data_IF_619291078936
#
_entry.id   IF_619291078936
#
_cell.length_a   1.000
_cell.length_b   1.000
_cell.length_c   1.000
_cell.angle_alpha   90.00
_cell.angle_beta   90.00
_cell.angle_gamma   90.00
#
_symmetry.space_group_name_H-M   'P 1'
#
loop_
_entity.id
_entity.type
_entity.pdbx_description
1 polymer ?
#
# COMPACT_ATOMS: atom_id res chain seq x y z
N UNK A 1 19.46 33.17 -11.68
CA UNK A 1 18.36 34.13 -12.49
C UNK A 1 17.78 33.60 -13.44
N UNK A 2 16.50 33.97 -13.14
CA UNK A 2 15.15 33.43 -13.79
C UNK A 2 15.13 34.58 -14.80
N UNK A 3 15.97 34.10 -16.00
CA UNK A 3 15.42 34.92 -17.37
C UNK A 3 14.10 34.63 -17.55
N UNK A 4 13.42 35.79 -17.66
CA UNK A 4 11.94 36.26 -18.26
C UNK A 4 12.10 35.72 -19.83
N UNK A 5 10.81 34.56 -19.77
CA UNK A 5 10.67 33.78 -20.99
C UNK A 5 9.41 34.68 -21.15
N UNK A 6 8.76 35.70 -22.37
CA UNK A 6 8.01 36.70 -22.53
C UNK A 6 7.16 35.59 -23.55
N UNK A 7 5.83 34.70 -23.20
CA UNK A 7 5.28 34.38 -24.21
C UNK A 7 5.39 32.74 -24.36
N UNK A 8 4.87 32.38 -23.45
CA UNK A 8 4.21 30.77 -23.28
C UNK A 8 3.92 30.47 -21.93
N UNK A 9 2.71 30.69 -21.18
CA UNK A 9 3.07 30.80 -19.77
C UNK A 9 4.22 29.84 -19.12
N UNK A 10 4.62 29.82 -18.05
CA UNK A 10 5.16 29.74 -17.34
C UNK A 10 4.98 27.94 -17.08
N UNK A 11 5.89 27.23 -18.02
CA UNK A 11 5.47 25.74 -17.74
C UNK A 11 6.35 25.72 -16.67
N UNK A 12 6.34 25.37 -15.12
CA UNK A 12 6.64 25.08 -14.08
C UNK A 12 7.05 23.34 -14.02
N UNK A 13 8.03 22.97 -14.70
CA UNK A 13 8.89 21.67 -14.51
C UNK A 13 8.49 20.88 -13.33
N UNK A 14 7.86 20.49 -12.71
CA UNK A 14 7.74 20.28 -11.05
C UNK A 14 8.00 18.82 -10.94
N UNK A 15 8.76 17.89 -10.11
CA UNK A 15 8.95 17.12 -9.52
C UNK A 15 7.96 16.67 -8.43
N UNK A 16 6.57 15.75 -7.92
CA UNK A 16 5.98 15.11 -7.05
C UNK A 16 6.55 14.22 -6.57
N UNK A 17 7.83 14.21 -5.50
CA UNK A 17 8.17 13.09 -5.20
C UNK A 17 6.99 12.15 -3.97
N UNK A 18 6.41 13.21 -3.53
CA UNK A 18 5.24 12.46 -2.90
C UNK A 18 3.74 11.70 -3.67
N UNK A 19 4.07 12.05 -4.96
CA UNK A 19 2.96 11.76 -5.96
C UNK A 19 2.06 13.29 -5.83
N UNK A 20 0.91 12.42 -5.27
CA UNK A 20 -0.34 13.37 -5.70
C UNK A 20 -1.62 12.88 -6.63
N UNK A 21 -2.36 13.67 -6.57
CA UNK A 21 -3.63 13.61 -7.65
C UNK A 21 -3.91 13.00 -9.44
N UNK A 22 -2.66 13.28 -10.05
CA UNK A 22 -2.48 12.64 -11.05
C UNK A 22 -1.94 11.10 -10.87
N UNK A 23 -1.03 11.04 -9.84
CA UNK A 23 -0.39 9.26 -9.30
C UNK A 23 -1.94 8.60 -9.43
N UNK A 24 -2.36 9.18 -8.24
CA UNK A 24 -4.13 8.37 -7.83
C UNK A 24 -4.91 8.22 -8.93
N UNK A 25 -4.95 9.01 -10.07
CA UNK A 25 -5.81 9.16 -10.98
C UNK A 25 -5.37 8.01 -11.75
N UNK A 26 -3.99 7.99 -12.27
CA UNK A 26 -3.24 6.88 -13.12
C UNK A 26 -3.37 5.40 -12.32
N UNK A 27 -3.63 5.28 -11.14
CA UNK A 27 -3.68 4.06 -10.44
C UNK A 27 -5.60 3.39 -10.37
N UNK A 28 -6.27 4.88 -10.48
CA UNK A 28 -7.62 4.11 -10.96
C UNK A 28 -7.87 3.71 -12.45
N UNK A 29 -7.06 4.55 -13.09
CA UNK A 29 -7.52 4.03 -14.18
C UNK A 29 -7.18 3.21 -14.51
N UNK A 30 -5.60 2.43 -14.57
CA UNK A 30 -5.07 1.23 -14.80
C UNK A 30 -5.98 0.10 -14.38
N UNK A 31 -6.07 0.68 -12.84
CA UNK A 31 -7.19 -0.71 -12.46
C UNK A 31 -8.13 -0.82 -13.01
N UNK A 32 -8.98 -0.23 -13.52
CA UNK A 32 -10.25 0.20 -13.94
C UNK A 32 -10.67 -0.67 -14.98
N UNK A 33 -9.27 -0.29 -16.10
CA UNK A 33 -9.14 -1.24 -17.38
C UNK A 33 -8.99 -1.96 -16.80
N UNK A 34 -8.01 -2.47 -16.39
CA UNK A 34 -7.05 -3.71 -16.56
C UNK A 34 -7.96 -4.94 -15.70
N UNK A 35 -9.27 -4.52 -14.53
CA UNK A 35 -10.40 -5.10 -14.13
C UNK A 35 -11.56 -5.55 -15.57
N UNK A 36 -11.85 -4.32 -16.02
CA UNK A 36 -12.93 -4.80 -17.39
C UNK A 36 -11.88 -5.56 -18.24
N UNK A 37 -10.76 -5.36 -18.10
CA UNK A 37 -9.98 -6.90 -19.43
C UNK A 37 -9.73 -8.32 -18.80
N UNK A 38 -9.79 -8.31 -17.61
CA UNK A 38 -9.90 -9.33 -16.67
C UNK A 38 -11.04 -10.08 -16.76
N UNK A 39 -12.03 -9.42 -16.69
CA UNK A 39 -13.98 -9.67 -16.66
C UNK A 39 -14.29 -10.17 -17.92
N UNK A 40 -13.33 -9.27 -19.00
CA UNK A 40 -14.22 -9.57 -20.61
C UNK A 40 -13.65 -11.20 -20.62
N UNK A 41 -12.26 -11.44 -20.48
CA UNK A 41 -11.64 -12.55 -20.52
C UNK A 41 -12.23 -13.58 -19.61
N UNK A 42 -12.50 -13.38 -18.71
CA UNK A 42 -12.65 -14.67 -17.35
C UNK A 42 -11.50 -15.09 -16.79
N UNK A 43 -10.58 -13.81 -16.46
CA UNK A 43 -9.37 -14.17 -16.16
C UNK A 43 -9.31 -14.58 -14.46
N UNK A 44 -10.03 -13.75 -14.02
CA UNK A 44 -9.95 -13.12 -12.53
C UNK A 44 -10.64 -14.44 -11.98
N UNK A 45 -9.99 -14.64 -11.00
CA UNK A 45 -10.51 -15.95 -9.64
C UNK A 45 -11.50 -15.05 -8.88
N UNK A 46 -12.34 -16.25 -8.66
CA UNK A 46 -13.86 -15.36 -7.73
C UNK A 46 -13.49 -15.58 -6.43
N UNK A 47 -13.73 -14.05 -5.92
CA UNK A 47 -13.67 -13.67 -4.72
C UNK A 47 -12.01 -13.03 -4.30
N UNK A 48 -11.35 -12.96 -5.47
CA UNK A 48 -9.88 -12.19 -5.84
C UNK A 48 -10.07 -10.45 -6.23
N UNK A 49 -9.77 -9.83 -5.10
CA UNK A 49 -9.82 -8.30 -5.50
C UNK A 49 -8.15 -7.67 -6.05
N UNK A 50 -8.40 -6.90 -6.99
CA UNK A 50 -7.23 -6.67 -7.55
C UNK A 50 -7.53 -4.93 -6.73
N UNK A 51 -5.71 -4.95 -6.77
CA UNK A 51 -5.24 -3.42 -6.30
C UNK A 51 -4.77 -3.10 -7.44
N UNK A 52 -4.53 -1.56 -7.24
CA UNK A 52 -3.14 -0.78 -8.24
C UNK A 52 -2.21 -1.56 -7.76
N UNK A 53 -1.90 -1.12 -6.85
CA UNK A 53 -0.57 -1.56 -6.11
C UNK A 53 -0.17 -2.98 -6.43
N UNK A 54 -0.76 -3.55 -6.66
CA UNK A 54 -0.61 -5.54 -7.22
C UNK A 54 -0.05 -5.42 -8.22
N UNK A 55 -0.32 -4.12 -9.46
CA UNK A 55 -0.19 -4.31 -10.65
C UNK A 55 1.61 -3.07 -10.83
N UNK A 56 1.37 -2.33 -10.08
CA UNK A 56 2.20 -1.22 -10.23
C UNK A 56 3.45 -1.88 -8.94
N UNK A 57 3.42 -3.17 -8.37
CA UNK A 57 4.34 -3.45 -7.91
C UNK A 57 5.85 -3.90 -8.75
N UNK A 58 5.53 -4.74 -9.78
CA UNK A 58 6.37 -4.67 -11.13
C UNK A 58 6.75 -4.06 -12.01
N UNK A 59 6.24 -2.47 -12.10
CA UNK A 59 6.70 -1.95 -12.83
C UNK A 59 7.17 -0.52 -12.55
N UNK A 60 7.84 -0.01 -13.18
CA UNK A 60 8.46 1.30 -13.51
C UNK A 60 7.70 2.16 -14.42
N UNK A 61 7.58 3.46 -14.05
CA UNK A 61 6.75 4.21 -14.97
C UNK A 61 6.99 5.90 -14.65
N UNK A 62 6.75 6.33 -15.82
CA UNK A 62 7.20 8.25 -15.59
C UNK A 62 5.64 8.87 -15.86
N UNK A 63 5.23 9.73 -15.13
CA UNK A 63 3.89 10.55 -14.98
C UNK A 63 4.05 11.52 -15.60
N UNK A 64 4.35 12.32 -16.65
CA UNK A 64 4.17 13.88 -17.39
C UNK A 64 3.07 14.31 -17.12
N UNK A 65 2.44 15.33 -16.90
CA UNK A 65 1.48 16.29 -16.71
C UNK A 65 1.25 17.74 -16.73
N UNK A 66 1.07 18.25 -17.83
CA UNK A 66 0.83 19.89 -18.24
C UNK A 66 -0.70 20.63 -17.82
N UNK A 67 -0.06 21.12 -16.43
CA UNK A 67 -1.61 21.82 -15.47
C UNK A 67 -1.10 23.53 -16.17
N UNK A 68 -2.43 24.04 -16.12
CA UNK A 68 -2.51 25.27 -16.41
C UNK A 68 -2.80 25.97 -15.20
N UNK A 69 -3.08 25.71 -14.04
CA UNK A 69 -2.69 26.11 -12.89
C UNK A 69 -3.03 24.59 -11.26
N UNK A 70 -1.79 24.39 -11.53
CA UNK A 70 -1.25 23.43 -10.57
C UNK A 70 -1.67 23.76 -8.96
N UNK A 71 -2.74 23.16 -8.10
CA UNK A 71 -2.40 23.16 -6.72
C UNK A 71 -1.87 21.87 -6.24
N UNK A 72 -0.79 22.61 -5.12
CA UNK A 72 0.13 21.69 -4.39
C UNK A 72 -0.35 22.15 -3.16
N UNK A 73 -0.08 20.27 -2.17
CA UNK A 73 -0.28 20.52 -0.78
C UNK A 73 0.98 20.77 -0.36
N UNK A 74 0.65 21.90 0.39
CA UNK A 74 1.80 22.51 1.07
C UNK A 74 2.90 22.93 0.58
N UNK A 75 3.77 23.68 1.21
CA UNK A 75 5.09 24.92 0.18
C UNK A 75 5.90 24.10 -0.24
N UNK A 76 6.45 22.86 0.01
CA UNK A 76 7.44 22.49 -0.79
C UNK A 76 6.80 22.33 -2.07
N UNK A 77 5.59 22.31 -2.27
CA UNK A 77 5.28 21.48 -3.88
C UNK A 77 5.78 19.75 -4.31
N UNK A 78 5.95 19.49 -3.10
CA UNK A 78 6.10 17.76 -3.59
C UNK A 78 5.24 17.06 -3.79
N UNK A 79 3.60 17.31 -3.34
CA UNK A 79 2.44 16.89 -3.83
C UNK A 79 1.42 17.20 -4.45
N UNK A 80 1.01 17.03 -6.10
CA UNK A 80 -0.16 17.45 -6.63
C UNK A 80 -1.02 17.10 -5.65
N UNK A 81 -2.34 18.44 -5.55
CA UNK A 81 -3.89 18.39 -5.21
C UNK A 81 -4.87 18.75 -5.58
N UNK A 82 -4.98 18.44 -7.10
CA UNK A 82 -5.86 18.90 -8.08
C UNK A 82 -7.05 18.00 -8.69
N UNK A 83 -7.90 18.04 -8.02
CA UNK A 83 -9.28 16.63 -7.61
C UNK A 83 -9.59 16.56 -8.99
N UNK A 84 -9.93 17.94 -9.84
CA UNK A 84 -10.28 17.69 -11.26
C UNK A 84 -9.35 17.16 -12.13
N UNK A 85 -8.12 17.04 -11.74
CA UNK A 85 -6.86 16.66 -12.39
C UNK A 85 -7.02 15.32 -12.08
N UNK A 86 -7.31 14.37 -11.34
CA UNK A 86 -7.67 13.53 -10.99
C UNK A 86 -8.11 12.66 -11.51
N UNK A 87 -9.79 13.41 -11.64
CA UNK A 87 -10.77 12.64 -12.26
C UNK A 87 -9.99 12.65 -13.75
N UNK A 88 -9.36 14.00 -14.17
CA UNK A 88 -9.26 14.01 -15.90
C UNK A 88 -8.38 12.67 -16.55
N UNK A 89 -7.12 12.07 -15.69
CA UNK A 89 -6.06 11.57 -15.47
C UNK A 89 -6.23 9.91 -15.33
N UNK A 90 -7.33 9.67 -14.58
CA UNK A 90 -8.40 8.47 -14.12
C UNK A 90 -8.94 8.25 -15.51
N UNK A 91 -10.18 9.10 -16.45
CA UNK A 91 -10.61 8.84 -17.57
C UNK A 91 -9.25 8.42 -18.78
N UNK A 92 -8.53 9.43 -18.82
CA UNK A 92 -7.77 9.30 -19.80
C UNK A 92 -6.30 8.05 -19.67
N UNK A 93 -6.36 7.61 -18.68
CA UNK A 93 -5.48 6.38 -18.24
C UNK A 93 -6.07 5.12 -18.57
N UNK A 94 -7.71 5.41 -18.29
CA UNK A 94 -8.71 4.06 -18.68
C UNK A 94 -8.75 4.03 -19.97
N UNK A 95 -8.96 4.89 -20.93
CA UNK A 95 -9.78 4.98 -21.99
C UNK A 95 -8.32 4.45 -23.28
N UNK A 96 -6.78 5.21 -22.83
CA UNK A 96 -5.88 4.86 -23.45
C UNK A 96 -5.44 3.19 -22.82
N UNK A 97 -5.38 2.94 -22.06
CA UNK A 97 -5.17 1.50 -21.24
C UNK A 97 -6.08 0.51 -21.92
N UNK A 98 -7.21 0.91 -22.04
CA UNK A 98 -8.15 -0.15 -22.76
C UNK A 98 -8.18 -0.07 -23.89
N UNK A 99 -7.73 0.68 -24.71
CA UNK A 99 -7.60 0.56 -26.32
C UNK A 99 -6.07 -0.35 -26.38
N UNK A 100 -5.48 -0.17 -25.45
CA UNK A 100 -4.14 -1.03 -25.55
C UNK A 100 -4.22 -2.68 -25.03
N UNK A 101 -5.08 -2.75 -24.11
CA UNK A 101 -5.64 -4.04 -23.51
C UNK A 101 -6.08 -4.71 -24.70
N UNK A 102 -6.67 -4.12 -25.60
CA UNK A 102 -7.64 -4.75 -26.85
C UNK A 102 -6.53 -4.90 -27.98
N UNK A 103 -5.44 -4.54 -27.93
CA UNK A 103 -4.80 -4.26 -28.98
C UNK A 103 -3.64 -5.41 -28.38
N UNK A 104 -2.94 -5.19 -27.43
CA UNK A 104 -2.45 -6.43 -27.52
C UNK A 104 -2.61 -7.32 -25.84
N UNK A 105 -3.45 -7.99 -26.65
CA UNK A 105 -4.00 -9.00 -25.82
C UNK A 105 -2.75 -10.36 -25.01
N UNK A 106 -1.95 -10.76 -25.60
CA UNK A 106 -1.35 -11.10 -25.05
C UNK A 106 -0.51 -10.56 -23.84
N UNK A 107 0.06 -9.45 -24.26
CA UNK A 107 1.04 -8.64 -23.04
C UNK A 107 0.29 -8.19 -21.83
N UNK A 108 -1.35 -8.14 -22.10
CA UNK A 108 -2.25 -7.72 -21.13
C UNK A 108 -2.95 -9.55 -20.65
N UNK A 109 -2.72 -10.51 -21.10
CA UNK A 109 -2.64 -11.24 -20.03
C UNK A 109 -1.76 -11.56 -18.97
N UNK A 110 -0.65 -11.89 -19.83
CA UNK A 110 0.76 -11.59 -18.65
C UNK A 110 0.40 -10.48 -17.50
N UNK A 111 0.61 -9.17 -17.98
CA UNK A 111 0.42 -8.48 -16.87
C UNK A 111 -0.88 -8.52 -16.20
N UNK A 112 -1.68 -9.17 -16.40
CA UNK A 112 -3.30 -9.59 -15.44
C UNK A 112 -2.66 -10.85 -14.68
N UNK A 113 -1.83 -12.00 -15.07
CA UNK A 113 -1.31 -12.76 -14.14
C UNK A 113 -0.15 -12.11 -13.34
N UNK A 114 0.58 -11.92 -13.55
CA UNK A 114 1.33 -10.78 -12.41
C UNK A 114 0.46 -10.00 -11.69
N UNK A 115 -0.23 -9.34 -11.57
CA UNK A 115 -1.22 -8.41 -10.70
C UNK A 115 -2.58 -9.91 -10.06
N UNK A 116 -2.37 -10.62 -10.63
CA UNK A 116 -3.53 -11.80 -9.66
C UNK A 116 -2.48 -12.48 -8.85
N UNK A 117 -1.05 -12.93 -8.90
CA UNK A 117 -0.20 -13.72 -8.54
C UNK A 117 -0.07 -12.53 -7.27
N UNK A 118 0.56 -11.27 -7.26
CA UNK A 118 0.93 -10.36 -6.77
C UNK A 118 -0.88 -10.41 -5.50
N UNK A 119 -1.09 -10.21 -6.06
CA UNK A 119 -3.06 -10.06 -5.03
C UNK A 119 -3.25 -11.89 -4.25
N UNK A 120 -2.84 -12.24 -4.79
CA UNK A 120 -3.01 -13.85 -4.04
C UNK A 120 -1.88 -14.09 -2.53
N UNK A 121 -0.43 -13.54 -3.11
CA UNK A 121 0.48 -13.36 -2.07
C UNK A 121 -0.16 -12.61 -0.92
N UNK A 122 -0.64 -11.69 -1.66
CA UNK A 122 -0.79 -10.54 -0.67
C UNK A 122 -2.25 -10.85 0.24
N UNK A 123 -3.01 -11.83 0.05
CA UNK A 123 -4.51 -12.42 0.44
C UNK A 123 -3.94 -13.72 1.49
N UNK A 124 -2.95 -14.19 0.83
CA UNK A 124 -2.35 -15.23 1.91
C UNK A 124 -1.70 -14.61 2.82
N UNK A 125 -0.86 -13.91 2.48
CA UNK A 125 -0.18 -12.65 3.74
C UNK A 125 -1.16 -12.47 4.60
N UNK A 126 -2.37 -12.12 4.74
CA UNK A 126 -2.78 -11.13 5.45
C UNK A 126 -3.99 -12.43 6.20
N UNK A 127 -4.15 -13.25 5.56
CA UNK A 127 -4.67 -14.51 5.99
C UNK A 127 -3.82 -15.64 7.51
N UNK A 128 -2.39 -15.30 7.09
CA UNK A 128 -1.78 -15.87 7.90
C UNK A 128 -1.78 -15.28 9.34
N UNK A 129 -1.40 -13.61 8.83
CA UNK A 129 -1.53 -12.86 10.24
C UNK A 129 -2.39 -12.60 10.71
N UNK A 130 -4.20 -13.37 10.19
CA UNK A 130 -5.00 -13.40 11.31
C UNK A 130 -5.19 -14.56 11.76
N UNK A 131 -4.74 -15.37 11.03
CA UNK A 131 -4.55 -17.19 11.92
C UNK A 131 -3.43 -16.87 13.10
N UNK A 132 -2.08 -16.13 13.35
CA UNK A 132 -1.92 -15.89 14.64
C UNK A 132 -2.41 -15.16 15.64
N UNK A 133 -3.52 -14.10 15.09
CA UNK A 133 -4.19 -13.74 15.99
C UNK A 133 -5.35 -13.74 16.83
N UNK A 134 -5.50 -15.44 16.02
CA UNK A 134 -6.65 -16.15 16.66
C UNK A 134 -6.42 -17.48 17.73
N UNK A 135 -4.82 -17.41 18.14
CA UNK A 135 -4.67 -17.99 18.99
C UNK A 135 -4.62 -17.92 20.30
N UNK A 136 -5.75 -17.94 20.81
CA UNK A 136 -6.07 -17.47 21.89
C UNK A 136 -6.04 -18.53 23.00
N UNK A 137 -4.22 -19.12 23.12
CA UNK A 137 -4.26 -19.93 24.12
C UNK A 137 -5.03 -20.33 25.28
N UNK A 138 -5.19 -21.05 26.37
CA UNK A 138 -5.68 -20.95 27.36
C UNK A 138 -5.11 -19.69 28.18
N UNK A 139 -6.21 -19.20 28.91
CA UNK A 139 -5.90 -17.77 29.59
C UNK A 139 -4.85 -18.72 30.48
N UNK A 140 -3.61 -17.67 30.85
CA UNK A 140 -2.61 -17.98 31.38
C UNK A 140 -2.69 -17.35 32.67
N UNK A 141 -2.77 -18.17 34.31
CA UNK A 141 -3.17 -17.83 35.61
C UNK A 141 -2.33 -16.41 35.47
N UNK A 142 -3.70 -15.75 36.30
CA UNK A 142 -3.24 -14.47 36.44
C UNK A 142 -2.28 -13.42 36.68
N UNK A 143 -1.13 -14.27 37.01
CA UNK A 143 0.31 -13.85 37.24
C UNK A 143 1.16 -13.67 36.19
N UNK A 144 0.94 -14.64 34.77
CA UNK A 144 1.77 -14.50 34.22
C UNK A 144 0.88 -13.81 33.25
N UNK A 145 2.51 -13.24 32.40
CA UNK A 145 1.72 -12.54 30.98
C UNK A 145 2.17 -13.10 29.64
N UNK A 146 1.76 -13.44 28.65
CA UNK A 146 2.12 -14.13 27.41
C UNK A 146 3.26 -13.13 27.11
N UNK A 147 3.98 -13.41 25.92
CA UNK A 147 4.41 -12.68 24.91
C UNK A 147 3.80 -12.74 23.70
N UNK A 148 4.35 -11.69 23.18
CA UNK A 148 3.60 -10.77 21.52
C UNK A 148 4.68 -11.26 20.60
N UNK A 149 5.52 -12.19 20.38
CA UNK A 149 6.32 -12.78 19.48
C UNK A 149 6.46 -14.48 19.69
N UNK A 150 6.01 -14.78 18.61
CA UNK A 150 6.13 -16.49 18.55
C UNK A 150 7.71 -16.94 18.30
N UNK A 151 8.35 -15.96 18.21
CA UNK A 151 9.85 -16.30 17.81
C UNK A 151 11.29 -16.63 19.05
N UNK A 152 10.89 -17.42 19.41
CA UNK A 152 12.02 -17.84 20.66
C UNK A 152 13.39 -17.21 20.35
N UNK A 153 13.98 -16.78 19.56
CA UNK A 153 15.13 -15.98 19.46
C UNK A 153 14.88 -14.22 20.07
N UNK A 154 13.50 -14.14 19.82
CA UNK A 154 13.07 -12.48 20.23
C UNK A 154 12.33 -12.89 21.57
N UNK A 155 12.32 -13.94 22.28
CA UNK A 155 11.96 -14.07 23.51
C UNK A 155 12.43 -14.18 24.86
N UNK A 156 12.07 -13.60 25.74
CA UNK A 156 13.03 -12.94 26.99
C UNK A 156 11.82 -13.49 28.24
N UNK A 157 12.32 -14.37 29.06
CA UNK A 157 12.17 -14.72 30.14
C UNK A 157 12.14 -13.96 31.46
N UNK A 158 11.27 -12.95 32.22
CA UNK A 158 11.50 -11.90 33.26
C UNK A 158 10.60 -12.64 34.45
N UNK A 159 11.63 -12.76 34.83
CA UNK A 159 11.25 -13.02 36.46
C UNK A 159 10.77 -12.16 37.89
N UNK A 160 9.82 -11.16 38.09
CA UNK A 160 9.42 -10.54 39.26
C UNK A 160 9.04 -11.16 40.38
N UNK A 161 9.83 -10.20 41.14
CA UNK A 161 9.28 -10.17 42.70
C UNK A 161 8.32 -9.33 42.89
N UNK A 162 7.09 -9.36 42.94
CA UNK A 162 5.66 -8.17 43.58
C UNK A 162 5.41 -8.23 42.81
N UNK A 163 4.05 -7.77 43.22
CA UNK A 163 3.32 -6.80 41.34
C UNK A 163 3.63 -5.77 41.31
N UNK A 164 4.07 -4.55 41.94
CA UNK A 164 5.10 -3.71 41.56
C UNK A 164 5.84 -3.78 41.03
N UNK A 165 6.95 -4.69 40.91
CA UNK A 165 7.70 -4.67 39.89
C UNK A 165 7.35 -5.33 38.40
N UNK A 166 6.31 -6.21 38.47
CA UNK A 166 5.48 -6.78 37.48
C UNK A 166 5.10 -5.64 37.04
N UNK A 167 4.49 -4.57 37.38
CA UNK A 167 3.67 -3.76 36.67
C UNK A 167 4.74 -2.51 35.88
N UNK A 168 5.04 -2.20 36.41
CA UNK A 168 6.68 -1.56 36.08
C UNK A 168 7.56 -1.95 34.94
N UNK A 169 7.28 -3.74 34.96
CA UNK A 169 8.16 -4.05 33.72
C UNK A 169 7.45 -4.02 32.79
N UNK A 170 6.03 -4.20 32.66
CA UNK A 170 5.19 -4.27 31.47
C UNK A 170 4.99 -2.70 30.79
N UNK A 171 5.47 -1.67 31.81
CA UNK A 171 5.21 -0.67 31.57
C UNK A 171 6.45 0.06 30.59
N UNK A 172 7.28 -0.27 30.95
CA UNK A 172 8.88 0.14 30.52
C UNK A 172 9.09 -0.31 28.91
N UNK A 173 8.50 -2.08 28.15
CA UNK A 173 8.95 -2.40 27.51
C UNK A 173 7.35 -2.60 26.42
N UNK A 174 6.95 -1.42 25.78
CA UNK A 174 6.69 -0.85 25.20
C UNK A 174 7.72 -1.71 23.24
N UNK A 175 8.65 -2.39 23.61
CA UNK A 175 9.45 -3.00 22.58
C UNK A 175 8.26 -5.06 22.61
N UNK A 176 8.72 -4.94 21.03
CA UNK A 176 8.13 -6.25 20.44
C UNK A 176 8.77 -7.70 21.22
N UNK A 177 9.61 -7.06 22.31
CA UNK A 177 9.78 -8.56 22.74
C UNK A 177 9.37 -8.86 23.96
N UNK A 178 8.95 -10.52 23.72
CA UNK A 178 8.07 -11.28 24.30
C UNK A 178 8.49 -11.53 25.81
N UNK A 179 7.56 -11.50 26.99
CA UNK A 179 8.00 -11.41 28.00
C UNK A 179 6.71 -12.18 29.19
N UNK A 180 7.59 -13.25 29.73
CA UNK A 180 6.58 -13.98 30.87
C UNK A 180 7.20 -13.71 32.08
N UNK A 181 6.34 -12.65 32.50
CA UNK A 181 6.21 -12.48 34.48
C UNK A 181 5.64 -13.68 34.42
N UNK A 182 6.51 -14.15 36.10
CA UNK A 182 5.84 -14.85 37.47
C UNK A 182 6.31 -14.19 38.20
N UNK A 183 5.47 -13.99 38.68
CA UNK A 183 5.49 -12.81 40.39
C UNK A 183 5.68 -13.85 41.50
N UNK A 184 6.45 -14.11 42.38
CA UNK A 184 6.37 -14.96 43.23
C UNK A 184 5.80 -14.52 44.77
#
# INVERSE_FOLDING_TARGET
DASKSRGLGDVYKRQTAQGGSHLNGFKAGLLESLKEFCEFRNLLPKGLKLSADDVLQNAAFIISSKLKDPQFAGQTKERLDSKDHQAFVAASSKDALSIWFNQHTEEGEMIAELAIESAQKRTKEVKVVERKKSFQGPALPGKLSDCNSDNLDETELFLVEGDSAGGSACLLYTSPSPRDFEAS
#
